data_IF_298403484170
#
_entry.id   IF_298403484170
#
_cell.length_a   1.000
_cell.length_b   1.000
_cell.length_c   1.000
_cell.angle_alpha   90.00
_cell.angle_beta   90.00
_cell.angle_gamma   90.00
#
_symmetry.space_group_name_H-M   'P 1'
#
loop_
_entity.id
_entity.type
_entity.pdbx_description
1 polymer ?
#
# COMPACT_ATOMS: atom_id res chain seq x y z
N UNK A 1 -4.45 -4.11 3.98
CA UNK A 1 -5.34 -5.40 3.41
C UNK A 1 -6.58 -4.91 3.83
N UNK A 2 -7.78 -5.07 2.41
CA UNK A 2 -8.71 -4.69 2.16
C UNK A 2 -9.74 -6.04 2.69
N UNK A 3 -10.71 -5.72 3.62
CA UNK A 3 -11.18 -6.09 3.98
C UNK A 3 -12.95 -5.97 3.75
N UNK A 4 -13.15 -4.75 2.93
CA UNK A 4 -14.38 -4.50 2.34
C UNK A 4 -14.43 -5.61 0.97
N UNK A 5 -13.68 -5.82 0.63
CA UNK A 5 -13.54 -7.04 -0.45
C UNK A 5 -14.48 -8.36 -0.61
N UNK A 6 -15.97 -8.26 -0.87
CA UNK A 6 -16.32 -8.97 -2.12
C UNK A 6 -17.00 -10.27 -1.34
N UNK A 7 -16.89 -10.80 0.07
CA UNK A 7 -17.80 -12.16 0.55
C UNK A 7 -18.48 -11.33 1.39
N UNK A 8 -20.30 -11.14 1.18
CA UNK A 8 -20.52 -10.55 2.49
C UNK A 8 -20.47 -10.89 3.85
N UNK A 9 -19.59 -11.92 4.29
CA UNK A 9 -19.50 -12.42 5.25
C UNK A 9 -17.57 -12.66 5.67
N UNK A 10 -16.87 -12.52 5.24
CA UNK A 10 -15.22 -12.82 4.62
C UNK A 10 -14.43 -11.98 4.78
N UNK A 11 -13.02 -11.72 5.55
CA UNK A 11 -12.20 -10.75 5.79
C UNK A 11 -10.96 -12.00 5.64
N UNK A 12 -9.66 -11.08 4.56
CA UNK A 12 -8.63 -11.96 4.20
C UNK A 12 -7.63 -11.46 4.55
N UNK A 13 -6.39 -12.73 5.25
CA UNK A 13 -5.47 -12.18 6.02
C UNK A 13 -3.95 -12.57 5.03
N UNK A 14 -3.28 -11.96 4.49
CA UNK A 14 -1.91 -12.50 4.12
C UNK A 14 -1.36 -13.28 5.81
N UNK A 15 -1.00 -14.28 5.73
CA UNK A 15 0.22 -15.09 6.81
C UNK A 15 1.15 -15.67 5.94
N UNK A 16 2.25 -14.94 6.69
CA UNK A 16 3.95 -15.65 6.31
C UNK A 16 4.32 -16.45 7.29
N UNK A 17 5.16 -17.28 7.60
CA UNK A 17 5.90 -17.51 8.20
C UNK A 17 6.95 -18.33 7.61
N UNK A 18 8.44 -18.77 8.01
CA UNK A 18 9.48 -19.36 7.29
C UNK A 18 8.37 -21.01 6.44
N UNK A 19 9.15 -20.96 5.05
CA UNK A 19 8.41 -21.81 4.10
C UNK A 19 6.31 -21.45 4.15
N UNK A 20 6.07 -20.89 4.39
CA UNK A 20 4.52 -20.88 4.25
C UNK A 20 3.94 -19.08 3.75
N UNK A 21 3.71 -19.42 2.60
CA UNK A 21 3.11 -18.25 2.09
C UNK A 21 1.32 -18.49 1.81
N UNK A 22 0.71 -17.98 3.14
CA UNK A 22 -0.57 -18.36 2.35
C UNK A 22 -1.89 -16.93 2.27
N UNK A 23 -2.76 -16.99 2.10
CA UNK A 23 -3.74 -16.38 1.87
C UNK A 23 -4.94 -16.84 2.90
N UNK A 24 -5.45 -16.03 3.50
CA UNK A 24 -6.70 -17.10 4.63
C UNK A 24 -7.51 -16.28 4.78
N UNK A 25 -8.92 -16.67 4.68
CA UNK A 25 -10.40 -16.44 4.89
C UNK A 25 -10.82 -16.47 6.11
N UNK A 26 -11.27 -15.48 6.76
CA UNK A 26 -11.94 -15.40 8.06
C UNK A 26 -13.15 -15.50 7.71
N UNK A 27 -14.18 -15.78 8.78
CA UNK A 27 -15.74 -15.89 9.03
C UNK A 27 -16.30 -15.70 9.85
N UNK A 28 -16.97 -14.45 10.63
CA UNK A 28 -17.69 -14.80 11.44
C UNK A 28 -18.86 -15.64 11.18
N UNK A 29 -18.85 -16.46 11.76
CA UNK A 29 -20.10 -17.71 12.15
C UNK A 29 -20.67 -17.82 13.53
N UNK A 30 -20.66 -17.77 14.62
CA UNK A 30 -21.04 -17.90 15.66
C UNK A 30 -19.44 -18.26 16.70
N UNK A 31 -18.69 -18.88 15.74
CA UNK A 31 -16.88 -18.99 16.30
C UNK A 31 -16.64 -18.30 15.32
N UNK A 32 -15.44 -17.69 15.33
CA UNK A 32 -14.10 -17.07 14.13
C UNK A 32 -13.54 -18.83 13.40
N UNK A 33 -13.95 -18.75 12.21
CA UNK A 33 -13.59 -19.80 11.26
C UNK A 33 -12.42 -19.36 10.53
N UNK A 34 -11.13 -19.86 10.32
CA UNK A 34 -9.49 -19.87 9.75
C UNK A 34 -9.54 -20.60 8.78
N UNK A 35 -10.13 -20.41 7.57
CA UNK A 35 -10.01 -21.33 6.28
C UNK A 35 -8.67 -20.51 5.59
N UNK A 36 -7.96 -21.81 5.27
CA UNK A 36 -6.64 -21.30 3.58
C UNK A 36 -7.58 -21.43 2.35
N UNK A 37 -7.73 -20.27 2.39
CA UNK A 37 -7.58 -19.87 0.53
C UNK A 37 -6.79 -20.19 -0.38
N UNK A 38 -5.31 -19.83 -0.43
CA UNK A 38 -4.76 -20.19 -1.40
C UNK A 38 -3.15 -20.07 -0.65
N UNK A 39 -2.54 -21.52 -0.85
CA UNK A 39 -1.33 -21.61 -0.60
C UNK A 39 0.09 -21.41 -1.95
N UNK A 40 0.89 -20.77 -1.17
CA UNK A 40 1.43 -19.66 -2.77
C UNK A 40 2.91 -20.16 -2.00
N UNK A 41 3.38 -21.03 -1.36
CA UNK A 41 4.73 -21.46 -0.59
C UNK A 41 5.44 -22.28 -1.72
N UNK A 42 4.58 -22.24 -3.36
CA UNK A 42 5.64 -22.53 -4.31
C UNK A 42 6.12 -21.24 -5.46
N UNK A 43 5.11 -20.28 -5.23
CA UNK A 43 5.15 -19.21 -6.17
C UNK A 43 5.81 -18.05 -5.62
N UNK A 44 5.63 -18.22 -4.22
CA UNK A 44 6.27 -16.67 -3.57
C UNK A 44 7.26 -17.03 -2.82
N UNK A 45 8.50 -16.33 -3.07
CA UNK A 45 9.58 -16.87 -2.18
C UNK A 45 9.58 -16.33 -0.69
N UNK A 46 10.34 -17.16 0.45
CA UNK A 46 10.29 -16.98 1.65
C UNK A 46 11.93 -16.45 2.59
N UNK A 47 12.45 -16.17 1.79
CA UNK A 47 13.46 -15.21 2.03
C UNK A 47 13.39 -14.30 3.28
N UNK A 48 14.74 -13.64 3.84
CA UNK A 48 14.53 -13.00 4.79
C UNK A 48 14.57 -11.55 4.71
N UNK A 49 13.88 -10.94 3.31
CA UNK A 49 13.35 -9.99 2.89
C UNK A 49 12.46 -9.95 1.72
N UNK A 50 12.26 -11.10 1.58
CA UNK A 50 11.36 -11.63 0.63
C UNK A 50 9.52 -12.10 1.08
N UNK A 51 8.69 -11.99 0.23
CA UNK A 51 7.57 -12.78 0.54
C UNK A 51 6.26 -11.71 0.08
N UNK A 52 4.90 -12.66 0.54
CA UNK A 52 3.67 -12.03 -0.11
C UNK A 52 3.46 -10.57 1.03
N UNK A 53 3.54 -9.19 -0.36
CA UNK A 53 3.43 -7.95 0.46
C UNK A 53 2.03 -7.47 0.57
N UNK A 54 1.18 -8.07 -0.17
CA UNK A 54 -0.28 -7.30 -0.86
C UNK A 54 -0.96 -8.39 -1.37
N UNK A 55 -2.33 -8.17 -0.90
CA UNK A 55 -3.40 -8.70 -2.03
C UNK A 55 -4.46 -8.02 -2.47
N UNK A 56 -5.04 -7.67 -3.34
CA UNK A 56 -6.25 -6.71 -3.67
C UNK A 56 -7.66 -7.91 -4.81
N UNK A 57 -8.34 -7.56 -4.30
CA UNK A 57 -9.76 -8.04 -5.24
C UNK A 57 -10.32 -7.05 -6.30
N UNK A 58 -10.37 -7.73 -7.75
CA UNK A 58 -10.99 -7.01 -8.50
C UNK A 58 -11.90 -6.61 -7.46
N UNK A 59 -13.05 -5.11 -8.32
CA UNK A 59 -14.07 -4.19 -7.90
C UNK A 59 -15.34 -5.10 -8.35
N UNK A 60 -15.44 -5.80 -9.19
CA UNK A 60 -16.08 -7.07 -9.61
C UNK A 60 -15.83 -8.53 -9.31
N UNK A 61 -14.86 -8.32 -8.74
CA UNK A 61 -14.98 -10.12 -7.99
C UNK A 61 -16.14 -10.84 -7.46
N UNK A 62 -17.28 -10.85 -7.48
CA UNK A 62 -18.29 -11.33 -7.53
C UNK A 62 -18.70 -12.03 -8.79
N UNK A 63 -18.42 -11.70 -9.94
CA UNK A 63 -18.31 -11.87 -11.38
C UNK A 63 -17.28 -12.41 -11.88
N UNK A 64 -16.23 -11.73 -11.90
CA UNK A 64 -15.10 -12.33 -12.37
C UNK A 64 -14.15 -12.88 -11.59
N UNK A 65 -13.92 -13.27 -10.64
CA UNK A 65 -13.48 -14.19 -9.44
C UNK A 65 -11.67 -13.76 -9.22
N UNK A 66 -11.16 -12.59 -9.85
CA UNK A 66 -10.28 -11.85 -10.49
C UNK A 66 -9.70 -11.55 -9.05
N UNK A 67 -8.55 -11.62 -8.37
CA UNK A 67 -7.62 -11.36 -7.79
C UNK A 67 -6.16 -10.54 -7.69
N UNK A 68 -5.37 -10.46 -6.83
CA UNK A 68 -4.43 -9.94 -7.58
C UNK A 68 -3.23 -9.82 -6.17
N UNK A 69 -1.69 -10.48 -6.68
CA UNK A 69 -0.75 -10.31 -5.60
C UNK A 69 0.16 -9.72 -5.81
N UNK A 70 0.90 -8.94 -5.11
CA UNK A 70 1.79 -8.53 -5.28
C UNK A 70 2.97 -9.37 -4.33
N UNK A 71 4.45 -9.22 -4.68
CA UNK A 71 5.02 -9.98 -3.90
C UNK A 71 6.23 -10.31 -4.34
N UNK A 72 7.38 -10.33 -3.31
CA UNK A 72 9.50 -10.63 -4.21
C UNK A 72 9.56 -11.52 -4.60
N UNK A 73 10.15 -11.99 -4.93
CA UNK A 73 11.08 -13.37 -5.94
C UNK A 73 12.40 -12.74 -5.94
N UNK A 74 13.53 -13.98 -5.78
CA UNK A 74 14.63 -14.09 -6.23
C UNK A 74 14.62 -14.60 -7.39
N UNK A 75 15.89 -14.44 -8.27
CA UNK A 75 15.94 -15.51 -9.34
C UNK A 75 17.75 -15.05 -10.71
N UNK A 76 17.89 -16.33 -9.93
CA UNK A 76 19.19 -16.10 -10.39
C UNK A 76 20.25 -15.14 -10.07
N UNK A 77 19.62 -14.60 -8.53
CA UNK A 77 21.01 -13.30 -7.78
C UNK A 77 20.20 -12.32 -7.82
N UNK A 78 19.22 -12.13 -8.82
CA UNK A 78 18.40 -11.08 -8.73
C UNK A 78 17.21 -10.80 -8.34
N UNK A 79 16.66 -9.96 -7.85
CA UNK A 79 15.16 -9.25 -7.17
C UNK A 79 13.93 -8.84 -7.87
N UNK A 80 13.08 -9.84 -7.83
CA UNK A 80 12.20 -8.74 -8.46
C UNK A 80 11.01 -8.31 -7.65
N UNK A 81 10.53 -7.55 -8.11
CA UNK A 81 8.55 -7.15 -7.64
C UNK A 81 7.67 -7.87 -8.22
N UNK A 82 7.22 -8.66 -8.14
CA UNK A 82 6.22 -9.50 -8.84
C UNK A 82 4.53 -8.65 -8.48
N UNK A 83 3.96 -8.89 -9.43
CA UNK A 83 2.42 -8.47 -9.86
C UNK A 83 1.07 -9.15 -10.46
N UNK A 84 0.82 -10.32 -9.78
CA UNK A 84 0.29 -11.39 -10.86
C UNK A 84 -1.40 -11.24 -10.58
N UNK A 85 -2.38 -11.56 -11.76
CA UNK A 85 -3.65 -11.70 -11.32
C UNK A 85 -3.99 -13.30 -11.43
N UNK A 86 -5.04 -13.70 -10.54
CA UNK A 86 -5.05 -14.74 -9.87
C UNK A 86 -7.06 -15.04 -10.07
N UNK A 87 -7.18 -16.58 -10.46
CA UNK A 87 -8.77 -16.89 -10.00
C UNK A 87 -8.57 -17.63 -8.93
N UNK A 88 -9.92 -16.84 -8.21
CA UNK A 88 -10.63 -17.64 -7.33
C UNK A 88 -11.52 -18.81 -7.83
N UNK A 89 -11.81 -19.76 -6.87
CA UNK A 89 -12.33 -20.99 -7.26
C UNK A 89 -14.17 -20.49 -7.81
N UNK A 90 -14.85 -21.48 -8.44
CA UNK A 90 -15.96 -21.17 -8.45
C UNK A 90 -17.02 -20.57 -7.19
N UNK A 91 -16.65 -21.76 -6.41
CA UNK A 91 -17.59 -21.20 -5.10
C UNK A 91 -16.54 -20.17 -4.28
N UNK A 92 -15.84 -19.19 -4.32
CA UNK A 92 -15.06 -18.06 -4.08
C UNK A 92 -14.50 -19.31 -2.77
N UNK A 93 -14.35 -20.23 -2.41
CA UNK A 93 -13.82 -20.86 -0.98
C UNK A 93 -12.28 -20.90 -0.78
N UNK A 94 -11.71 -20.88 -2.36
CA UNK A 94 -10.14 -20.65 -2.67
C UNK A 94 -9.61 -20.57 -3.67
N UNK A 95 -8.31 -20.27 -4.27
CA UNK A 95 -7.87 -20.60 -5.43
C UNK A 95 -7.93 -21.69 -6.21
N UNK A 96 -8.26 -21.17 -7.47
CA UNK A 96 -8.62 -22.01 -8.60
C UNK A 96 -7.74 -22.98 -9.23
N UNK A 97 -6.53 -23.15 -8.56
CA UNK A 97 -5.35 -23.36 -9.06
C UNK A 97 -4.67 -23.30 -10.42
N UNK A 98 -5.02 -22.33 -11.34
CA UNK A 98 -4.68 -22.04 -12.70
C UNK A 98 -3.79 -21.00 -12.54
N UNK A 99 -2.88 -21.54 -13.44
CA UNK A 99 -1.29 -20.27 -13.51
C UNK A 99 -1.93 -18.51 -14.06
N UNK A 100 -1.02 -18.27 -12.98
CA UNK A 100 -1.70 -16.44 -12.74
C UNK A 100 -1.15 -15.85 -13.94
N UNK A 101 -1.26 -14.90 -14.45
CA UNK A 101 -1.18 -14.14 -15.66
C UNK A 101 -0.10 -12.80 -14.31
N UNK A 102 1.13 -12.72 -15.47
CA UNK A 102 2.22 -11.72 -14.43
C UNK A 102 1.42 -10.59 -15.05
N UNK A 103 1.17 -9.47 -14.52
CA UNK A 103 0.99 -7.77 -15.34
C UNK A 103 2.71 -7.34 -15.36
N UNK A 104 3.16 -7.31 -13.85
CA UNK A 104 4.94 -6.38 -13.78
C UNK A 104 5.50 -7.27 -13.06
N UNK A 105 6.69 -7.27 -13.59
CA UNK A 105 8.25 -7.33 -13.21
C UNK A 105 8.86 -6.36 -13.16
N UNK A 106 9.68 -5.92 -11.99
CA UNK A 106 10.51 -4.81 -11.60
C UNK A 106 11.42 -5.10 -11.19
N UNK A 107 12.44 -4.75 -11.12
CA UNK A 107 14.09 -5.31 -10.72
C UNK A 107 14.33 -4.77 -9.83
N UNK A 108 14.62 -4.84 -8.75
CA UNK A 108 14.99 -3.91 -7.55
C UNK A 108 16.16 -4.44 -7.31
N UNK A 109 17.05 -2.89 -7.38
CA UNK A 109 18.16 -2.66 -7.31
C UNK A 109 19.04 -2.96 -5.61
N UNK A 110 18.61 -2.97 -5.12
CA UNK A 110 19.16 -3.23 -3.48
C UNK A 110 17.91 -4.38 -2.97
N UNK A 111 18.26 -4.50 -1.52
CA UNK A 111 17.47 -5.72 -0.63
C UNK A 111 16.23 -4.83 -0.02
N UNK A 112 16.04 -4.22 0.22
CA UNK A 112 14.69 -3.20 0.65
C UNK A 112 13.82 -2.37 -0.67
N UNK A 113 13.05 -1.45 0.27
CA UNK A 113 11.84 -0.42 -0.19
C UNK A 113 11.42 -0.73 -1.56
N UNK A 114 10.89 -1.86 -1.26
CA UNK A 114 10.20 -2.49 -2.10
C UNK A 114 8.83 -1.73 -2.78
N UNK A 115 8.30 -0.87 -1.62
CA UNK A 115 6.74 -0.50 -1.64
C UNK A 115 5.61 -1.52 -1.13
N UNK A 116 4.37 -1.47 -0.47
CA UNK A 116 3.98 -2.14 0.00
C UNK A 116 2.46 -2.36 -0.47
N UNK A 117 1.89 -1.43 -0.68
CA UNK A 117 0.39 -1.74 -1.18
C UNK A 117 0.08 -1.92 -2.76
N UNK A 118 -0.74 -2.68 -2.83
CA UNK A 118 -2.00 -2.97 -4.14
C UNK A 118 -3.19 -2.81 -3.43
N UNK A 119 -3.47 -1.55 -4.88
CA UNK A 119 -5.57 -1.61 -3.84
C UNK A 119 -5.82 -0.79 -5.37
N UNK A 120 -7.53 -1.18 -5.40
CA UNK A 120 -8.22 -0.79 -6.74
C UNK A 120 -8.46 0.98 -6.32
N UNK A 121 -8.45 1.68 -7.07
CA UNK A 121 -9.02 3.21 -7.04
C UNK A 121 -10.46 3.15 -7.16
N UNK A 122 -11.34 4.38 -6.58
CA UNK A 122 -12.36 4.64 -6.86
C UNK A 122 -13.14 4.44 -8.48
N UNK A 123 -11.86 4.71 -9.27
CA UNK A 123 -11.49 4.75 -10.22
C UNK A 123 -12.09 3.30 -11.51
N UNK A 124 -11.71 2.18 -10.34
CA UNK A 124 -11.46 0.87 -11.25
C UNK A 124 -10.08 0.82 -11.28
N UNK A 125 -9.22 1.30 -11.70
CA UNK A 125 -7.74 0.78 -11.89
C UNK A 125 -7.49 0.39 -10.82
N UNK A 126 -5.99 -0.43 -11.42
CA UNK A 126 -4.95 -0.82 -9.98
C UNK A 126 -4.17 -0.02 -9.55
N UNK A 127 -3.49 0.29 -8.60
CA UNK A 127 -2.41 1.44 -8.35
C UNK A 127 -1.57 0.59 -7.41
N UNK A 128 -0.62 0.65 -7.83
CA UNK A 128 1.01 0.14 -7.01
C UNK A 128 1.66 0.71 -6.52
N UNK A 129 1.80 0.72 -5.01
CA UNK A 129 2.96 1.36 -4.45
C UNK A 129 4.56 0.98 -4.36
N UNK A 130 5.16 1.43 -5.48
CA UNK A 130 6.69 1.44 -5.20
C UNK A 130 7.93 2.67 -4.35
N UNK A 131 8.59 1.49 -3.54
CA UNK A 131 9.60 2.18 -3.34
C UNK A 131 10.79 2.69 -3.83
N UNK A 132 11.71 3.30 -3.67
CA UNK A 132 12.77 3.48 -4.53
C UNK A 132 14.00 2.69 -4.72
N UNK A 133 13.51 1.00 -4.20
CA UNK A 133 14.33 -0.01 -4.35
C UNK A 133 15.42 0.33 -3.87
N UNK A 134 16.41 1.20 -3.17
CA UNK A 134 17.32 1.17 -2.93
C UNK A 134 18.50 1.80 -3.69
N UNK A 135 19.98 1.37 -3.22
CA UNK A 135 20.01 1.26 -1.70
C UNK A 135 20.00 2.40 -1.35
N UNK A 136 19.97 2.68 0.09
CA UNK A 136 19.83 3.68 0.89
C UNK A 136 20.13 5.23 0.51
N UNK A 137 19.64 6.02 0.45
CA UNK A 137 19.43 7.77 -0.19
C UNK A 137 19.38 7.86 -1.78
N UNK A 138 19.13 6.61 -2.24
CA UNK A 138 18.63 6.64 -3.38
C UNK A 138 19.59 7.35 -4.49
N UNK A 139 21.13 7.06 -4.23
CA UNK A 139 21.97 7.65 -5.34
C UNK A 139 22.29 7.58 -6.35
N UNK A 140 21.04 7.05 -7.14
CA UNK A 140 20.80 7.08 -8.51
C UNK A 140 19.55 7.64 -9.18
N UNK A 141 18.76 8.56 -8.25
CA UNK A 141 17.42 9.07 -8.45
C UNK A 141 16.70 8.47 -9.09
N UNK A 142 16.73 7.31 -8.38
CA UNK A 142 15.37 6.29 -8.65
C UNK A 142 13.67 6.99 -8.80
N UNK A 143 13.56 7.31 -7.89
CA UNK A 143 12.24 8.14 -7.37
C UNK A 143 11.87 9.23 -8.30
N UNK A 144 12.78 10.20 -8.47
CA UNK A 144 12.94 11.20 -9.50
C UNK A 144 13.41 10.95 -11.17
N UNK A 145 13.26 9.88 -11.03
CA UNK A 145 13.52 8.99 -12.89
C UNK A 145 12.17 8.53 -13.35
N UNK A 146 12.02 9.06 -14.44
CA UNK A 146 10.47 8.62 -15.22
C UNK A 146 10.81 7.44 -15.77
N UNK A 147 12.22 7.36 -15.80
CA UNK A 147 12.39 5.59 -16.95
C UNK A 147 11.84 4.54 -15.88
N UNK A 148 11.63 5.02 -14.93
CA UNK A 148 11.82 3.83 -13.54
C UNK A 148 10.46 3.89 -13.21
N UNK A 149 10.22 2.69 -12.74
CA UNK A 149 8.93 2.16 -11.78
C UNK A 149 8.88 2.58 -10.16
N UNK A 150 9.99 2.65 -9.71
CA UNK A 150 10.83 2.75 -8.50
C UNK A 150 10.26 3.98 -8.01
N UNK A 151 10.40 4.46 -6.98
CA UNK A 151 10.23 5.48 -5.90
C UNK A 151 8.35 6.21 -6.32
N UNK A 152 7.18 5.11 -6.59
CA UNK A 152 6.50 5.74 -7.74
C UNK A 152 4.74 5.19 -7.09
N UNK A 153 3.82 5.79 -6.80
CA UNK A 153 2.55 5.57 -7.14
C UNK A 153 2.03 5.32 -8.89
N UNK A 154 2.06 3.86 -8.97
CA UNK A 154 1.95 3.25 -10.63
C UNK A 154 0.28 3.18 -10.70
N UNK A 155 -0.83 3.19 -11.72
CA UNK A 155 -1.79 3.23 -12.34
C UNK A 155 -2.21 2.40 -13.39
N UNK A 156 -2.26 1.14 -13.37
CA UNK A 156 -3.02 0.33 -14.52
C UNK A 156 -3.84 0.11 -15.09
N UNK A 157 -3.98 -0.43 -16.42
CA UNK A 157 -6.01 -0.84 -16.30
C UNK A 157 -5.72 -2.51 -16.47
N UNK A 158 -6.31 -3.02 -15.53
CA UNK A 158 -6.16 -4.74 -15.30
C UNK A 158 -7.33 -5.78 -16.76
N UNK A 159 -8.51 -4.72 -16.88
CA UNK A 159 -9.41 -5.10 -18.17
C UNK A 159 -8.97 -4.80 -19.89
N UNK A 160 -8.13 -3.94 -20.14
CA UNK A 160 -7.60 -3.68 -20.94
C UNK A 160 -6.15 -4.75 -21.57
N UNK A 161 -6.36 -5.63 -21.95
CA UNK A 161 -4.80 -6.35 -22.34
C UNK A 161 -5.31 -6.89 -23.55
N UNK A 162 -3.93 -7.78 -24.45
CA UNK A 162 -4.21 -8.14 -25.70
C UNK A 162 -2.45 -9.47 -25.33
N UNK A 163 -2.12 -10.18 -26.21
CA UNK A 163 -0.84 -11.11 -26.08
C UNK A 163 0.04 -10.17 -25.88
N UNK A 164 0.35 -8.71 -26.76
CA UNK A 164 2.00 -7.91 -26.82
C UNK A 164 1.81 -7.22 -25.02
N UNK A 165 0.72 -6.96 -24.20
CA UNK A 165 0.67 -6.31 -23.03
C UNK A 165 -0.35 -7.08 -22.20
N UNK A 166 -0.12 -7.10 -20.93
CA UNK A 166 -0.60 -8.14 -19.58
C UNK A 166 -1.93 -6.75 -18.92
N UNK A 167 -1.79 -5.66 -19.28
CA UNK A 167 -2.46 -4.56 -18.59
C UNK A 167 -2.56 -3.27 -19.92
N UNK A 168 -3.71 -2.49 -19.49
CA UNK A 168 -3.56 -1.33 -20.63
C UNK A 168 -2.70 -0.53 -19.53
N UNK A 169 -2.40 1.08 -20.42
CA UNK A 169 -2.36 2.23 -19.55
C UNK A 169 -3.90 3.31 -19.47
N UNK A 170 -4.76 4.08 -18.56
CA UNK A 170 -5.35 4.35 -18.77
C UNK A 170 -5.18 5.80 -19.33
N UNK A 171 -5.82 6.71 -20.22
CA UNK A 171 -5.67 7.33 -20.75
C UNK A 171 -5.44 8.68 -20.16
N UNK A 172 -6.32 8.61 -18.57
CA UNK A 172 -5.70 10.00 -18.16
C UNK A 172 -4.88 9.81 -16.92
N UNK A 173 -3.70 8.83 -17.43
CA UNK A 173 -2.40 8.82 -16.46
C UNK A 173 -2.13 10.31 -16.66
N UNK A 174 -1.18 10.73 -15.82
CA UNK A 174 -0.25 11.90 -15.92
C UNK A 174 0.68 12.15 -17.14
N UNK A 175 0.82 11.10 -17.71
CA UNK A 175 2.32 11.01 -18.67
C UNK A 175 1.67 10.05 -19.92
N UNK A 176 0.66 9.56 -19.60
CA UNK A 176 -0.25 8.89 -20.93
C UNK A 176 0.36 9.26 -22.74
N UNK A 177 0.13 10.37 -22.53
CA UNK A 177 0.39 10.81 -23.87
C UNK A 177 1.84 11.45 -24.29
N UNK A 178 2.76 10.72 -23.22
CA UNK A 178 4.06 11.55 -23.88
C UNK A 178 4.65 10.90 -24.85
N UNK A 179 5.90 11.76 -25.61
CA UNK A 179 5.80 11.06 -26.93
C UNK A 179 7.48 10.89 -26.81
N UNK A 180 7.80 11.19 -25.27
CA UNK A 180 9.33 10.73 -25.01
C UNK A 180 8.72 9.15 -24.87
N UNK A 181 9.71 7.84 -25.14
CA UNK A 181 9.05 6.43 -25.38
C UNK A 181 10.22 6.02 -24.13
N UNK A 182 11.02 6.57 -23.45
CA UNK A 182 11.77 6.55 -21.87
C UNK A 182 10.59 6.64 -20.97
N UNK A 183 9.99 7.24 -20.98
CA UNK A 183 8.81 7.79 -20.02
C UNK A 183 8.21 6.75 -19.85
N UNK A 184 7.84 6.48 -18.10
CA UNK A 184 6.72 4.54 -18.17
C UNK A 184 5.36 5.70 -17.83
N UNK A 185 4.84 5.43 -19.09
CA UNK A 185 3.26 5.79 -18.51
C UNK A 185 2.37 4.95 -17.54
N UNK A 186 2.93 4.11 -16.50
CA UNK A 186 2.29 3.38 -15.62
C UNK A 186 2.31 4.07 -14.29
N UNK A 187 3.12 5.41 -14.35
CA UNK A 187 3.40 6.60 -13.48
C UNK A 187 2.08 7.66 -13.23
N UNK A 188 1.77 7.33 -11.98
CA UNK A 188 0.79 7.85 -11.41
C UNK A 188 0.98 9.44 -10.58
N UNK A 189 1.82 8.79 -9.74
CA UNK A 189 2.94 9.90 -8.86
C UNK A 189 3.95 9.44 -8.96
N UNK A 190 5.63 10.37 -8.70
CA UNK A 190 7.11 10.34 -8.62
C UNK A 190 7.55 10.91 -6.95
N UNK A 191 8.37 10.38 -7.25
CA UNK A 191 9.49 11.17 -5.42
C UNK A 191 9.14 10.57 -4.41
N UNK A 192 8.44 9.19 -4.23
CA UNK A 192 8.05 8.09 -2.82
C UNK A 192 9.35 7.78 -2.43
N UNK A 193 9.81 7.65 -1.51
CA UNK A 193 11.07 6.46 -1.05
C UNK A 193 10.23 5.38 -0.80
N UNK A 194 9.18 4.68 0.00
CA UNK A 194 8.89 3.33 0.54
C UNK A 194 7.49 3.78 0.69
N UNK A 195 6.72 3.85 0.09
CA UNK A 195 5.20 3.78 0.44
C UNK A 195 4.57 2.47 0.76
N UNK A 196 4.12 2.59 1.95
CA UNK A 196 4.08 1.58 3.05
C UNK A 196 2.59 0.93 2.88
N UNK A 197 1.99 1.10 3.22
CA UNK A 197 0.03 1.64 3.01
C UNK A 197 -0.65 2.38 2.50
N UNK A 198 -0.92 2.32 1.92
CA UNK A 198 -2.29 3.06 1.04
C UNK A 198 -3.10 3.08 1.22
N UNK A 199 -4.25 3.93 1.40
CA UNK A 199 -5.98 3.70 1.11
C UNK A 199 -6.50 4.98 0.63
N UNK A 200 -7.64 4.57 0.12
CA UNK A 200 -8.53 5.74 -0.63
C UNK A 200 -9.39 6.52 0.21
N UNK A 201 -9.72 7.13 0.83
CA UNK A 201 -10.64 7.59 1.30
C UNK A 201 -12.20 7.23 0.91
N UNK A 202 -13.11 6.52 0.93
CA UNK A 202 -14.10 6.71 -0.02
C UNK A 202 -15.18 7.49 0.13
N UNK A 203 -15.28 8.40 0.71
CA UNK A 203 -15.80 9.76 1.03
C UNK A 203 -15.29 11.10 0.15
N UNK A 204 -14.04 11.45 -0.03
CA UNK A 204 -13.16 12.25 -0.34
C UNK A 204 -12.42 11.66 -1.98
N UNK A 205 -12.43 10.88 -2.14
CA UNK A 205 -11.08 10.30 -3.25
C UNK A 205 -9.89 10.43 -3.02
N UNK A 206 -9.29 10.76 -2.24
CA UNK A 206 -8.15 11.05 -1.26
C UNK A 206 -7.44 9.97 -1.17
N UNK A 207 -6.46 10.02 -2.49
CA UNK A 207 -5.34 8.37 -1.64
C UNK A 207 -4.54 8.85 -0.68
N UNK A 208 -4.58 8.41 0.53
CA UNK A 208 -3.55 8.48 1.89
C UNK A 208 -2.51 7.39 2.00
N UNK A 209 -1.08 7.82 2.09
CA UNK A 209 -0.12 6.97 2.25
C UNK A 209 0.74 7.52 3.73
N UNK A 210 1.07 6.16 4.49
CA UNK A 210 2.42 6.04 5.10
C UNK A 210 3.73 6.11 4.27
N UNK A 211 4.75 6.79 4.10
CA UNK A 211 5.76 6.97 3.40
C UNK A 211 6.88 7.05 4.40
N UNK A 212 7.28 5.65 4.51
CA UNK A 212 8.78 5.40 5.29
C UNK A 212 9.86 5.79 4.83
N UNK A 213 10.32 6.92 6.00
CA UNK A 213 11.48 7.72 5.62
C UNK A 213 12.86 7.18 5.42
N UNK A 214 13.85 8.26 5.78
CA UNK A 214 15.51 7.33 5.41
C UNK A 214 15.77 7.77 6.72
N UNK A 215 16.47 8.76 7.38
CA UNK A 215 17.01 9.17 8.83
C UNK A 215 16.62 9.70 9.86
N UNK A 216 15.82 11.03 8.89
CA UNK A 216 15.15 11.97 9.85
C UNK A 216 13.20 11.70 10.60
N UNK A 217 12.74 11.76 9.65
CA UNK A 217 11.04 11.66 9.22
C UNK A 217 10.44 10.55 8.86
N UNK A 218 9.29 9.87 9.35
CA UNK A 218 8.38 9.36 8.60
C UNK A 218 7.21 10.21 8.59
N UNK A 219 6.29 10.06 7.02
CA UNK A 219 5.53 10.81 6.53
C UNK A 219 4.26 10.38 6.11
N UNK A 220 3.16 11.27 6.06
CA UNK A 220 1.31 11.20 6.16
C UNK A 220 1.71 11.98 5.04
N UNK A 221 0.87 11.52 3.64
CA UNK A 221 1.13 11.97 2.65
C UNK A 221 -0.52 11.62 1.32
N UNK A 222 -1.09 12.85 1.33
CA UNK A 222 -2.24 12.47 0.30
C UNK A 222 -1.67 12.71 -1.02
N UNK A 223 -1.53 11.52 -1.99
CA UNK A 223 -1.58 11.45 -3.43
C UNK A 223 -1.94 12.34 -3.71
N UNK A 224 -2.07 12.69 -4.98
CA UNK A 224 -2.49 12.81 -6.70
C UNK A 224 -1.95 12.81 -7.75
N UNK A 225 -2.60 12.60 -9.17
CA UNK A 225 -2.20 12.72 -10.27
C UNK A 225 -1.17 13.42 -10.82
N UNK A 226 0.06 12.92 -11.11
CA UNK A 226 1.29 13.82 -11.82
C UNK A 226 2.29 14.41 -10.62
N UNK A 227 2.07 14.26 -9.22
CA UNK A 227 2.32 14.88 -7.27
C UNK A 227 3.96 14.70 -8.03
N UNK A 228 4.61 14.99 -7.71
CA UNK A 228 6.27 14.94 -7.44
C UNK A 228 6.09 15.34 -5.46
N UNK A 229 6.64 13.98 -4.96
CA UNK A 229 6.67 13.76 -3.56
C UNK A 229 7.80 14.38 -3.13
N UNK A 230 9.31 14.37 -3.37
CA UNK A 230 10.15 15.10 -3.65
C UNK A 230 11.40 14.56 -3.40
N UNK A 231 10.94 12.69 -2.35
CA UNK A 231 12.47 12.14 -2.18
C UNK A 231 13.42 12.12 -3.77
N UNK A 232 14.56 12.14 -3.49
CA UNK A 232 14.99 12.04 -2.21
C UNK A 232 15.97 13.72 -1.69
N UNK A 233 15.27 14.57 -2.80
CA UNK A 233 15.36 16.02 -2.35
C UNK A 233 14.71 16.33 -0.89
N UNK A 234 13.96 16.00 -0.90
CA UNK A 234 13.09 16.26 0.75
C UNK A 234 13.16 14.96 1.99
N UNK A 235 13.12 15.49 2.79
CA UNK A 235 12.15 14.04 3.87
C UNK A 235 11.90 14.96 5.05
N UNK A 236 10.78 14.60 4.64
CA UNK A 236 9.68 15.97 5.39
C UNK A 236 9.54 17.05 5.31
N UNK A 237 9.46 18.01 6.25
CA UNK A 237 9.49 19.31 5.27
C UNK A 237 10.87 19.83 5.10
N UNK A 238 11.53 18.97 5.23
CA UNK A 238 13.28 19.40 5.36
C UNK A 238 13.91 19.04 3.70
N UNK A 239 14.85 19.71 3.00
CA UNK A 239 15.59 19.72 1.95
C UNK A 239 16.77 18.16 2.96
N UNK A 240 16.95 16.96 2.07
CA UNK A 240 17.59 16.11 2.31
C UNK A 240 18.87 16.48 1.29
N UNK A 241 18.66 16.17 0.09
CA UNK A 241 20.01 16.03 -1.11
C UNK A 241 19.55 17.26 -1.92
N UNK A 242 20.43 17.69 -2.61
CA UNK A 242 20.52 19.04 -3.85
C UNK A 242 20.70 18.41 -5.08
N UNK A 243 20.84 17.12 -5.19
CA UNK A 243 21.64 16.69 -6.40
C UNK A 243 20.83 16.16 -7.51
N UNK A 244 19.76 15.98 -7.78
CA UNK A 244 18.62 15.87 -8.23
C UNK A 244 17.58 16.77 -8.18
N UNK A 245 17.81 17.87 -7.09
CA UNK A 245 16.62 18.78 -7.69
C UNK A 245 16.58 19.70 -8.42
N UNK A 246 15.72 19.96 -9.49
CA UNK A 246 15.29 20.84 -10.60
C UNK A 246 14.25 22.01 -10.08
N UNK A 247 14.96 23.02 -10.55
CA UNK A 247 14.64 25.02 -9.94
C UNK A 247 13.14 25.07 -10.66
N UNK A 248 12.54 24.22 -11.47
CA UNK A 248 11.36 24.84 -11.90
C UNK A 248 10.01 23.63 -11.54
N UNK A 249 10.68 22.51 -10.55
CA UNK A 249 10.13 21.16 -10.46
C UNK A 249 9.30 21.63 -9.23
N UNK A 250 7.86 21.84 -8.85
CA UNK A 250 6.89 21.93 -7.76
C UNK A 250 6.48 20.67 -6.87
N UNK A 251 7.59 20.84 -5.90
CA UNK A 251 7.28 19.50 -5.10
C UNK A 251 6.33 19.62 -3.86
N UNK A 252 5.55 18.20 -3.52
CA UNK A 252 4.26 18.24 -2.61
C UNK A 252 4.74 17.33 -1.46
N UNK A 253 4.66 18.31 -0.09
CA UNK A 253 4.88 18.43 1.11
C UNK A 253 3.88 17.11 1.55
N UNK A 254 4.78 16.71 2.71
CA UNK A 254 3.47 15.74 3.25
C UNK A 254 2.64 16.32 4.39
N UNK A 255 1.53 16.01 4.46
CA UNK A 255 0.58 16.28 5.46
C UNK A 255 1.11 16.48 7.07
N UNK A 256 1.95 15.41 7.65
CA UNK A 256 2.11 15.06 8.73
C UNK A 256 3.78 14.60 8.88
N UNK A 257 4.55 15.10 10.03
CA UNK A 257 5.31 14.13 9.24
C UNK A 257 6.37 13.92 11.10
N UNK A 258 6.73 12.95 11.56
CA UNK A 258 7.65 12.53 12.78
C UNK A 258 8.53 12.39 13.00
N UNK A 259 9.58 12.63 13.74
CA UNK A 259 10.53 12.52 13.63
C UNK A 259 11.50 11.02 14.43
N UNK A 260 12.45 10.08 14.71
CA UNK A 260 12.78 9.35 14.76
C UNK A 260 12.68 8.80 16.41
N UNK A 261 12.35 9.85 17.22
CA UNK A 261 11.85 10.08 18.55
C UNK A 261 10.50 8.88 18.87
N UNK A 262 9.79 9.17 17.98
CA UNK A 262 8.20 8.46 17.91
C UNK A 262 7.77 7.46 17.44
N UNK A 263 8.93 7.45 16.40
CA UNK A 263 8.71 6.25 15.35
C UNK A 263 9.49 5.80 14.48
N UNK A 264 9.85 4.28 13.53
CA UNK A 264 11.13 4.61 12.78
C UNK A 264 10.88 3.98 11.63
N UNK A 265 9.42 3.47 11.12
CA UNK A 265 8.94 2.42 10.36
C UNK A 265 7.23 2.78 10.11
N UNK A 266 6.96 3.71 9.31
CA UNK A 266 5.27 4.20 9.76
C UNK A 266 4.60 2.70 8.61
N UNK A 267 3.71 2.53 8.95
CA UNK A 267 2.05 1.49 8.84
C UNK A 267 1.75 2.38 7.66
N UNK A 268 1.03 3.40 7.96
CA UNK A 268 0.47 4.00 7.68
C UNK A 268 -1.04 3.83 7.86
N UNK A 269 -2.38 4.03 7.43
CA UNK A 269 -3.45 3.71 8.23
C UNK A 269 -5.03 3.83 7.30
N UNK A 270 -5.97 4.42 7.37
CA UNK A 270 -7.11 4.64 6.70
C UNK A 270 -8.05 5.76 7.28
N UNK A 271 -8.74 6.48 6.64
CA UNK A 271 -9.87 7.13 7.24
C UNK A 271 -10.60 6.66 8.12
N UNK A 272 -11.39 6.90 9.02
CA UNK A 272 -12.21 6.54 9.80
C UNK A 272 -13.66 6.91 9.46
N UNK A 273 -14.53 6.17 9.11
CA UNK A 273 -15.78 5.82 8.28
C UNK A 273 -17.01 5.46 9.02
N UNK A 274 -16.69 4.60 10.72
CA UNK A 274 -17.32 4.33 11.12
C UNK A 274 -18.78 4.40 11.40
N UNK A 275 -18.53 4.97 11.91
CA UNK A 275 -19.59 6.39 13.16
C UNK A 275 -19.52 7.84 12.42
N UNK A 276 -20.87 8.14 11.89
CA UNK A 276 -20.70 9.63 11.94
C UNK A 276 -21.10 10.55 13.13
N UNK A 277 -21.27 9.82 13.93
CA UNK A 277 -21.48 10.96 15.35
C UNK A 277 -20.07 10.61 16.13
N UNK A 278 -19.36 9.78 15.34
CA UNK A 278 -17.64 9.41 16.67
C UNK A 278 -17.36 10.72 16.30
N UNK A 279 -16.39 11.80 16.76
CA UNK A 279 -15.37 12.47 16.84
C UNK A 279 -14.59 11.98 16.01
N UNK A 280 -13.72 10.94 15.91
CA UNK A 280 -13.00 10.60 14.91
C UNK A 280 -13.36 10.50 13.61
N UNK A 281 -14.86 10.67 13.22
CA UNK A 281 -15.25 10.37 11.64
C UNK A 281 -14.63 11.69 10.96
N UNK A 282 -14.02 11.17 9.96
CA UNK A 282 -12.86 11.94 8.74
C UNK A 282 -11.57 11.98 9.14
N UNK A 283 -11.10 11.53 10.26
CA UNK A 283 -9.94 11.80 11.09
C UNK A 283 -9.26 10.26 9.85
N UNK A 284 -7.59 10.86 9.73
CA UNK A 284 -7.00 9.50 9.42
C UNK A 284 -6.04 8.78 10.40
N UNK A 285 -6.52 7.48 10.96
CA UNK A 285 -5.87 6.88 11.86
C UNK A 285 -4.87 6.03 11.03
N UNK A 286 -3.72 6.04 11.92
CA UNK A 286 -2.39 5.40 11.51
C UNK A 286 -1.67 5.30 11.99
N UNK A 287 -0.61 4.13 12.06
CA UNK A 287 0.58 3.22 12.99
C UNK A 287 1.60 3.56 12.43
N UNK A 288 2.57 3.26 13.38
CA UNK A 288 4.33 2.56 13.06
C UNK A 288 4.54 1.35 13.66
N UNK A 289 4.84 0.83 13.08
CA UNK A 289 5.68 -0.16 13.06
C UNK A 289 6.56 -0.81 14.50
N UNK A 290 7.49 -0.03 14.03
CA UNK A 290 8.14 -0.50 15.53
C UNK A 290 7.87 0.09 16.97
N UNK A 291 7.45 1.67 16.97
CA UNK A 291 7.01 2.29 18.49
C UNK A 291 5.23 1.44 18.64
N UNK A 292 4.80 0.82 17.74
CA UNK A 292 3.50 0.31 18.54
C UNK A 292 2.12 1.77 18.40
N UNK A 293 2.95 2.65 18.42
CA UNK A 293 1.99 3.90 18.37
C UNK A 293 1.12 4.75 17.51
N UNK A 294 -0.45 4.68 17.91
CA UNK A 294 -1.33 4.69 16.97
C UNK A 294 -1.86 6.28 16.71
N UNK A 295 -1.86 6.99 16.10
CA UNK A 295 -2.39 8.63 15.66
C UNK A 295 -3.47 8.46 15.22
N UNK A 296 -4.12 9.81 15.63
CA UNK A 296 -5.39 10.28 14.38
C UNK A 296 -5.16 11.99 14.46
N UNK A 297 -5.21 12.03 12.77
CA UNK A 297 -5.35 13.31 12.54
C UNK A 297 -6.20 13.55 11.54
N UNK A 298 -6.31 15.38 11.43
CA UNK A 298 -7.32 15.97 10.79
C UNK A 298 -6.58 16.92 10.10
N UNK A 299 -6.75 17.23 8.59
CA UNK A 299 -6.42 18.02 7.67
C UNK A 299 -7.72 19.17 6.82
N UNK A 300 -7.40 20.41 6.90
CA UNK A 300 -8.01 20.79 5.48
C UNK A 300 -7.06 21.28 4.88
N UNK A 301 -7.47 21.56 3.32
CA UNK A 301 -6.69 21.67 2.12
C UNK A 301 -5.34 21.18 2.34
N UNK A 302 -4.81 19.95 2.54
CA UNK A 302 -4.19 19.27 3.05
C UNK A 302 -2.88 20.32 4.25
N UNK A 303 -3.34 20.94 4.65
CA UNK A 303 -3.02 21.54 6.09
C UNK A 303 -3.30 20.53 7.20
N UNK A 304 -1.84 20.12 8.10
CA UNK A 304 -2.37 19.31 9.39
C UNK A 304 -3.96 20.33 10.00
N UNK A 305 -4.63 19.92 10.99
CA UNK A 305 -5.73 20.51 11.82
C UNK A 305 -5.30 20.27 13.19
N UNK A 306 -5.32 18.92 13.01
CA UNK A 306 -4.92 18.18 14.71
C UNK A 306 -4.63 17.16 14.14
N UNK A 307 -3.25 16.43 15.43
CA UNK A 307 -2.92 15.11 15.41
C UNK A 307 -2.68 14.61 16.97
N UNK A 308 -3.00 13.68 17.05
CA UNK A 308 -3.01 12.94 18.68
C UNK A 308 -2.72 11.72 18.77
N UNK A 309 -1.34 10.76 19.67
CA UNK A 309 -1.21 9.52 19.64
C UNK A 309 -2.82 9.24 20.70
N UNK A 310 -3.60 8.45 20.01
CA UNK A 310 -4.78 7.69 20.48
C UNK A 310 -4.37 6.72 21.15
N UNK A 311 -3.35 5.90 20.79
CA UNK A 311 -2.94 4.88 21.20
C UNK A 311 -1.45 4.12 20.99
N UNK A 312 -1.18 2.88 21.84
CA UNK A 312 -0.39 1.83 21.36
C UNK A 312 -0.55 0.64 21.52
N UNK A 313 -0.68 -0.11 20.44
CA UNK A 313 -0.36 -1.68 20.27
C UNK A 313 0.05 -2.42 21.20
N UNK A 314 -0.29 -3.74 21.42
CA UNK A 314 0.56 -4.45 21.81
C UNK A 314 1.72 -5.21 21.46
N UNK A 315 1.39 -5.36 19.62
CA UNK A 315 2.34 -5.81 19.10
C UNK A 315 2.74 -4.69 18.05
N UNK A 316 3.64 -5.11 16.74
CA UNK A 316 4.28 -4.89 15.63
C UNK A 316 2.92 -4.85 14.68
N UNK A 317 2.52 -2.94 14.17
CA UNK A 317 1.61 -3.02 13.17
C UNK A 317 2.23 -2.90 11.83
N UNK A 318 1.71 -4.59 11.25
CA UNK A 318 2.27 -5.03 9.97
C UNK A 318 1.15 -4.40 9.02
N UNK A 319 -0.07 -4.15 9.60
CA UNK A 319 -0.93 -3.84 8.60
C UNK A 319 -2.28 -3.34 9.10
N UNK A 320 -3.53 -2.59 8.65
CA UNK A 320 -4.17 -2.14 9.00
C UNK A 320 -5.41 -2.85 7.77
N UNK A 321 -6.56 -3.23 8.11
CA UNK A 321 -8.08 -2.83 7.32
C UNK A 321 -9.36 -2.37 7.77
N UNK A 322 -9.98 -2.52 6.60
CA UNK A 322 -11.11 -1.46 7.19
C UNK A 322 -12.42 -2.56 6.89
N UNK A 323 -13.92 -2.80 7.66
CA UNK A 323 -14.59 -3.74 7.37
C UNK A 323 -15.59 -2.83 6.59
N UNK A 324 -17.07 -3.31 6.01
CA UNK A 324 -17.95 -2.72 5.79
C UNK A 324 -18.53 -1.94 6.44
N UNK A 325 -18.53 -1.61 7.49
CA UNK A 325 -19.42 -0.42 8.17
C UNK A 325 -17.93 0.58 8.23
N UNK A 326 -16.92 0.41 7.85
CA UNK A 326 -16.01 1.03 8.34
C UNK A 326 -15.24 1.45 9.73
N UNK A 327 -15.53 0.31 10.28
CA UNK A 327 -14.75 -0.14 11.44
C UNK A 327 -13.43 -0.46 11.05
N UNK A 328 -12.17 0.10 11.77
CA UNK A 328 -10.35 -0.02 11.58
C UNK A 328 -10.40 -1.33 12.52
N UNK A 329 -9.41 -2.00 11.45
CA UNK A 329 -8.80 -3.32 12.43
C UNK A 329 -7.25 -3.20 11.92
N UNK A 330 -6.48 -3.68 13.58
CA UNK A 330 -4.89 -4.09 13.13
C UNK A 330 -4.70 -5.20 12.64
N UNK A 331 -3.40 -5.60 12.27
CA UNK A 331 -2.92 -6.93 11.92
C UNK A 331 -1.32 -6.67 12.85
N UNK A 332 -1.65 -7.67 13.89
CA UNK A 332 -0.32 -7.82 14.72
C UNK A 332 0.85 -8.83 14.42
N UNK A 333 1.59 -8.22 13.98
CA UNK A 333 2.87 -8.84 13.27
C UNK A 333 3.26 -10.08 14.05
N UNK A 334 3.45 -9.86 15.28
CA UNK A 334 4.44 -10.53 16.31
C UNK A 334 3.66 -11.76 16.56
N UNK A 335 2.52 -11.43 16.60
CA UNK A 335 1.41 -12.81 17.32
C UNK A 335 0.25 -13.23 16.40
N UNK A 336 0.65 -12.57 15.27
CA UNK A 336 -0.46 -13.21 14.24
C UNK A 336 -2.05 -12.60 14.44
N UNK A 337 -2.19 -11.94 15.46
CA UNK A 337 -3.56 -11.27 15.95
C UNK A 337 -4.10 -10.32 15.25
N UNK A 338 -5.51 -10.41 14.45
CA UNK A 338 -6.79 -8.75 14.01
C UNK A 338 -7.16 -8.52 15.31
N UNK A 339 -6.88 -7.13 15.65
CA UNK A 339 -7.51 -6.35 16.71
C UNK A 339 -8.26 -5.76 16.08
N UNK A 340 -9.61 -5.17 16.64
CA UNK A 340 -10.70 -4.31 16.32
C UNK A 340 -10.14 -3.02 16.93
N UNK A 341 -10.17 -1.88 16.33
CA UNK A 341 -9.90 -0.69 17.02
C UNK A 341 -11.60 -0.13 17.27
N UNK A 342 -11.38 -0.13 19.13
CA UNK A 342 -13.20 0.61 19.28
C UNK A 342 -12.55 1.74 19.89
N UNK A 343 -13.26 2.87 18.97
CA UNK A 343 -13.18 3.93 19.56
C UNK A 343 -14.23 4.74 20.48
N UNK A 344 -15.34 3.89 20.99
CA UNK A 344 -16.32 4.17 21.44
C UNK A 344 -16.53 4.80 22.35
N UNK A 345 -15.17 4.61 23.09
CA UNK A 345 -15.29 5.42 24.32
C UNK A 345 -14.40 6.78 24.67
N UNK A 346 -13.80 6.60 23.41
CA UNK A 346 -12.77 8.21 23.19
C UNK A 346 -13.53 9.17 22.31
N UNK A 347 -12.82 10.41 23.01
CA UNK A 347 -13.28 11.94 21.89
C UNK A 347 -11.66 12.19 21.34
N UNK A 348 -11.85 12.40 19.88
CA UNK A 348 -10.87 13.15 19.31
C UNK A 348 -10.86 14.78 19.30
N UNK A 349 -10.08 14.84 20.96
CA UNK A 349 -9.96 16.35 20.96
C UNK A 349 -9.00 16.94 21.07
#
# INVERSE_FOLDING_TARGET
MDLRASCPRRCFCCSGTPHRQNLVAFQKAGRDLKMLFSDLSTEVSDGPWEGLVCIAFHPNFHQNRRYYLKHEMMEEGQRYTIVVEKLASENFLSDSGRASRQLLRIEQPADNHNGGTLLFGPDGYLYIGMGDGGPQEDPLGHSQNLGQLLGKILRIDVDQYNANHQYGIPDDNPFSDSSDPEIRREIWAVGLREPWRMSFDPLTGDLWAGDVGQVRFEEVTIIRSGENHGWNIYEGFEIFSSRYRQDETTYVSPIFTYGRKYGVSITGGYVYRGNRQSSFYGAYIFGDFESRRIWALTQDQRRLTRIRQIGQASTRIASFGVDRHGEIYLVGYDNGTIYHLDLSSTHFE
#
